data_IF_481025038866
#
_entry.id   IF_481025038866
#
_cell.length_a   1.000
_cell.length_b   1.000
_cell.length_c   1.000
_cell.angle_alpha   90.00
_cell.angle_beta   90.00
_cell.angle_gamma   90.00
#
_symmetry.space_group_name_H-M   'P 1'
#
loop_
_entity.id
_entity.type
_entity.pdbx_description
1 polymer ?
#
# COMPACT_ATOMS: atom_id res chain seq x y z
N UNK A 1 15.34 -19.58 13.66
CA UNK A 1 16.01 -18.63 12.22
C UNK A 1 14.76 -19.33 11.34
N UNK A 2 13.74 -19.09 11.24
CA UNK A 2 12.30 -19.05 10.08
C UNK A 2 12.73 -18.32 8.75
N UNK A 3 13.57 -18.93 8.20
CA UNK A 3 13.34 -18.33 6.80
C UNK A 3 11.90 -18.24 6.19
N UNK A 4 11.27 -17.36 6.05
CA UNK A 4 9.83 -16.43 5.63
C UNK A 4 10.02 -16.79 4.16
N UNK A 5 9.64 -18.00 3.40
CA UNK A 5 9.69 -18.11 2.13
C UNK A 5 8.81 -17.07 1.37
N UNK A 6 10.07 -16.22 1.13
CA UNK A 6 9.19 -15.17 -0.06
C UNK A 6 9.19 -15.65 -0.93
N UNK A 7 7.74 -15.46 -1.49
CA UNK A 7 7.41 -16.35 -2.40
C UNK A 7 7.44 -15.51 -3.71
N UNK A 8 7.62 -16.33 -4.66
CA UNK A 8 8.23 -15.52 -6.12
C UNK A 8 7.52 -14.13 -6.98
N UNK A 9 6.26 -14.04 -6.61
CA UNK A 9 5.16 -13.14 -7.14
C UNK A 9 5.68 -11.87 -5.82
N UNK A 10 5.77 -11.88 -4.65
CA UNK A 10 6.18 -10.58 -3.81
C UNK A 10 7.57 -10.45 -4.32
N UNK A 11 8.68 -11.19 -4.35
CA UNK A 11 9.86 -10.86 -5.02
C UNK A 11 9.96 -10.06 -6.43
N UNK A 12 9.21 -10.63 -7.14
CA UNK A 12 8.78 -10.12 -8.65
C UNK A 12 8.05 -8.44 -8.59
N UNK A 13 7.23 -8.65 -7.40
CA UNK A 13 6.44 -7.13 -7.47
C UNK A 13 7.17 -5.94 -6.52
N UNK A 14 7.96 -6.78 -5.86
CA UNK A 14 8.85 -5.58 -5.08
C UNK A 14 9.79 -5.41 -5.79
N UNK A 15 10.67 -5.84 -6.99
CA UNK A 15 11.24 -5.69 -7.82
C UNK A 15 11.43 -4.51 -8.62
N UNK A 16 12.01 -3.44 -8.14
CA UNK A 16 11.71 -2.10 -9.00
C UNK A 16 12.31 -2.25 -10.04
N UNK A 17 13.33 -3.23 -10.48
CA UNK A 17 13.45 -3.70 -12.02
C UNK A 17 12.58 -4.18 -12.95
N UNK A 18 12.81 -3.53 -14.20
CA UNK A 18 11.98 -3.77 -15.38
C UNK A 18 10.72 -3.84 -15.43
N UNK A 19 9.83 -2.54 -14.92
CA UNK A 19 8.30 -2.20 -14.34
C UNK A 19 7.90 -1.50 -15.72
N UNK A 20 8.79 -0.60 -16.69
CA UNK A 20 8.21 -0.21 -18.16
C UNK A 20 7.02 -0.87 -18.66
N UNK A 21 7.21 -2.08 -18.68
CA UNK A 21 6.10 -2.50 -19.39
C UNK A 21 4.65 -2.32 -19.14
N UNK A 22 4.54 -2.22 -17.82
CA UNK A 22 3.29 -2.11 -17.16
C UNK A 22 2.95 -0.14 -16.96
N UNK A 23 3.63 0.16 -17.10
CA UNK A 23 3.67 1.90 -17.64
C UNK A 23 3.36 1.94 -19.50
N UNK A 24 4.26 1.43 -20.35
CA UNK A 24 3.20 1.42 -22.00
C UNK A 24 2.35 0.50 -22.08
N UNK A 25 2.00 -0.34 -21.10
CA UNK A 25 0.27 -0.65 -21.42
C UNK A 25 -0.49 0.41 -20.54
N UNK A 26 -0.21 1.07 -19.67
CA UNK A 26 -1.23 2.08 -19.08
C UNK A 26 -1.40 3.50 -19.88
N UNK A 27 0.08 3.41 -20.30
CA UNK A 27 -0.43 4.56 -21.85
C UNK A 27 -1.33 4.35 -22.24
N UNK A 28 -1.22 3.38 -23.05
CA UNK A 28 -1.92 2.72 -24.34
C UNK A 28 -3.26 2.73 -24.15
N UNK A 29 -4.00 2.30 -22.48
CA UNK A 29 -4.96 2.42 -21.91
C UNK A 29 -5.53 3.75 -22.08
N UNK A 30 -4.91 4.66 -21.14
CA UNK A 30 -5.41 6.16 -21.34
C UNK A 30 -5.53 6.54 -22.63
N UNK A 31 -4.71 6.39 -23.65
CA UNK A 31 -4.59 6.95 -25.53
C UNK A 31 -5.98 6.37 -25.41
N UNK A 32 -6.39 5.13 -25.78
CA UNK A 32 -7.46 4.38 -25.96
C UNK A 32 -8.73 5.13 -25.24
N UNK A 33 -8.65 5.36 -23.72
CA UNK A 33 -9.77 6.30 -22.96
C UNK A 33 -9.93 7.99 -23.89
N UNK A 34 -8.88 8.35 -23.82
CA UNK A 34 -8.98 9.45 -24.51
C UNK A 34 -9.61 9.79 -25.70
N UNK A 35 -9.69 9.01 -26.21
CA UNK A 35 -10.26 8.40 -27.73
C UNK A 35 -11.62 8.49 -27.50
N UNK A 36 -12.62 8.40 -26.47
CA UNK A 36 -13.68 8.14 -26.12
C UNK A 36 -14.43 9.17 -25.34
N UNK A 37 -13.17 8.96 -24.13
CA UNK A 37 -13.84 10.35 -23.54
C UNK A 37 -12.69 10.93 -22.63
N UNK A 38 -12.12 12.10 -23.56
CA UNK A 38 -10.99 12.72 -23.02
C UNK A 38 -11.28 13.96 -21.88
N UNK A 39 -10.92 13.78 -21.01
CA UNK A 39 -10.95 14.93 -19.92
C UNK A 39 -10.36 16.83 -20.40
N UNK A 40 -11.36 17.66 -20.26
CA UNK A 40 -11.22 18.36 -20.66
C UNK A 40 -9.58 19.94 -20.38
N UNK A 41 -8.52 18.71 -19.45
CA UNK A 41 -7.54 19.12 -19.28
C UNK A 41 -6.80 18.28 -18.60
N UNK A 42 -6.55 17.40 -18.00
CA UNK A 42 -5.92 15.97 -17.27
C UNK A 42 -6.61 15.05 -16.86
N UNK A 43 -5.74 13.85 -16.79
CA UNK A 43 -6.33 12.83 -16.00
C UNK A 43 -6.21 12.84 -14.55
N UNK A 44 -7.35 12.68 -13.75
CA UNK A 44 -6.98 11.97 -12.53
C UNK A 44 -6.85 10.95 -12.10
N UNK A 45 -5.87 10.22 -11.74
CA UNK A 45 -5.82 8.80 -11.15
C UNK A 45 -5.05 8.28 -9.76
N UNK A 46 -5.70 7.30 -9.21
CA UNK A 46 -5.30 6.99 -8.03
C UNK A 46 -5.10 5.85 -8.00
N UNK A 47 -3.59 5.18 -7.76
CA UNK A 47 -3.08 4.09 -7.24
C UNK A 47 -1.73 4.09 -6.12
N UNK A 48 -2.23 3.44 -5.18
CA UNK A 48 -0.60 2.97 -4.11
C UNK A 48 -0.18 2.65 -5.23
N UNK A 49 0.33 2.19 -6.06
CA UNK A 49 1.54 0.99 -6.86
C UNK A 49 2.53 1.53 -7.27
N UNK A 50 2.42 3.31 -7.85
CA UNK A 50 2.63 4.40 -8.61
C UNK A 50 4.12 4.11 -7.09
N UNK A 51 3.78 4.93 -5.94
CA UNK A 51 4.76 4.95 -4.82
C UNK A 51 5.70 4.01 -5.15
N UNK A 52 5.31 2.16 -5.27
CA UNK A 52 6.19 1.39 -5.65
C UNK A 52 7.51 1.64 -6.64
N UNK A 53 7.19 2.60 -7.57
CA UNK A 53 7.75 2.47 -8.82
C UNK A 53 8.06 3.96 -9.17
N UNK A 54 8.78 4.89 -8.23
CA UNK A 54 9.07 6.65 -8.52
C UNK A 54 9.57 6.63 -9.74
N UNK A 55 10.40 6.12 -9.88
CA UNK A 55 11.54 6.57 -11.09
C UNK A 55 11.01 5.80 -12.34
N UNK A 56 10.28 4.67 -12.42
CA UNK A 56 9.71 4.41 -14.12
C UNK A 56 8.42 5.06 -13.89
N UNK A 57 7.55 5.45 -12.99
CA UNK A 57 6.66 6.34 -13.08
C UNK A 57 7.71 7.70 -13.61
N UNK A 58 8.17 8.49 -13.44
CA UNK A 58 8.86 9.59 -13.62
C UNK A 58 9.00 9.39 -14.92
N UNK A 59 9.94 8.25 -15.37
CA UNK A 59 10.68 8.19 -16.96
C UNK A 59 9.27 8.41 -17.86
N UNK A 60 8.26 7.62 -17.41
CA UNK A 60 6.94 7.58 -18.61
C UNK A 60 5.92 8.83 -18.40
N UNK A 61 5.91 9.69 -17.23
CA UNK A 61 5.15 10.44 -17.25
C UNK A 61 6.28 11.80 -17.17
N UNK A 62 6.99 12.35 -17.38
CA UNK A 62 8.03 13.15 -16.95
C UNK A 62 6.91 14.85 -16.61
N UNK A 63 6.27 14.92 -16.81
CA UNK A 63 5.24 16.23 -17.07
C UNK A 63 3.93 15.76 -15.55
N UNK A 64 3.52 14.35 -15.33
CA UNK A 64 2.55 14.17 -14.37
C UNK A 64 2.88 14.79 -13.41
N UNK A 65 1.80 15.43 -12.28
CA UNK A 65 1.83 15.99 -11.00
C UNK A 65 1.37 14.40 -9.74
N UNK A 66 2.54 14.40 -9.41
CA UNK A 66 2.37 13.27 -8.57
C UNK A 66 2.43 14.01 -6.77
N UNK A 67 1.46 13.38 -6.56
CA UNK A 67 0.67 14.27 -4.85
C UNK A 67 0.52 12.52 -4.11
N UNK A 68 1.72 12.90 -3.32
CA UNK A 68 1.57 11.86 -2.14
C UNK A 68 0.91 12.10 -0.97
N UNK A 69 -0.05 11.90 -0.90
CA UNK A 69 -1.07 11.65 0.72
C UNK A 69 -0.37 10.90 2.07
N UNK A 70 0.21 11.93 2.84
CA UNK A 70 0.95 11.28 3.96
C UNK A 70 0.02 11.07 5.29
N UNK A 71 -0.33 10.25 5.88
CA UNK A 71 -1.02 9.89 7.28
C UNK A 71 -0.20 9.34 8.16
N UNK A 72 -0.74 9.61 9.67
CA UNK A 72 0.10 8.85 10.83
C UNK A 72 -0.16 7.93 10.98
N UNK A 73 0.76 6.92 10.99
CA UNK A 73 0.32 5.69 11.66
C UNK A 73 -0.83 5.29 12.48
N UNK A 74 -0.93 5.93 13.54
CA UNK A 74 -1.91 5.89 14.36
C UNK A 74 -3.27 5.70 13.95
N UNK A 75 -3.64 6.59 12.85
CA UNK A 75 -4.63 6.50 12.08
C UNK A 75 -4.91 5.57 10.97
N UNK A 76 -4.15 4.79 10.76
CA UNK A 76 -3.74 3.72 9.39
C UNK A 76 -3.68 2.71 9.91
N UNK A 77 -2.84 1.87 11.12
CA UNK A 77 -3.08 1.15 11.77
C UNK A 77 -4.52 0.34 12.26
N UNK A 78 -5.20 1.07 12.77
CA UNK A 78 -6.08 1.17 13.42
C UNK A 78 -7.97 0.58 12.26
N UNK A 79 -7.24 2.01 11.64
CA UNK A 79 -8.27 1.34 10.14
C UNK A 79 -8.26 0.12 8.94
N UNK A 80 -6.82 -0.37 8.90
CA UNK A 80 -6.85 -1.25 8.16
C UNK A 80 -6.99 -2.57 8.89
N UNK A 81 -6.56 -3.09 10.39
CA UNK A 81 -6.82 -3.78 11.33
C UNK A 81 -8.67 -3.76 11.66
N UNK A 82 -9.04 -2.50 11.31
CA UNK A 82 -10.56 -2.20 11.40
C UNK A 82 -11.36 -2.98 9.87
N UNK A 83 -10.41 -2.65 9.05
CA UNK A 83 -11.58 -3.63 7.49
C UNK A 83 -11.10 -4.76 7.76
N UNK A 84 -9.55 -4.99 7.93
CA UNK A 84 -9.42 -6.46 8.23
C UNK A 84 -10.67 -7.13 9.31
N UNK A 85 -10.49 -6.66 10.41
CA UNK A 85 -11.77 -7.05 11.34
C UNK A 85 -13.33 -7.33 11.01
N UNK A 86 -13.92 -5.95 10.05
CA UNK A 86 -14.83 -6.14 9.30
C UNK A 86 -15.06 -7.23 8.40
N UNK A 87 -14.09 -7.77 7.36
CA UNK A 87 -14.37 -8.57 6.60
C UNK A 87 -13.71 -9.80 7.32
N UNK A 88 -13.19 -10.25 8.31
CA UNK A 88 -12.90 -11.35 8.79
C UNK A 88 -14.43 -11.94 10.06
N UNK A 89 -14.73 -11.22 10.37
CA UNK A 89 -16.09 -10.89 11.13
C UNK A 89 -17.15 -11.12 10.11
N UNK A 90 -17.57 -10.99 8.86
CA UNK A 90 -18.59 -10.87 7.67
C UNK A 90 -18.12 -12.48 7.25
N UNK A 91 -16.53 -12.55 7.42
CA UNK A 91 -16.34 -13.87 6.99
C UNK A 91 -16.44 -15.22 7.76
N UNK A 92 -16.43 -14.82 9.46
CA UNK A 92 -16.76 -15.86 10.48
C UNK A 92 -18.69 -16.26 10.44
N UNK A 93 -18.87 -15.25 10.78
CA UNK A 93 -20.69 -15.22 10.44
C UNK A 93 -21.14 -16.06 9.06
N UNK A 94 -20.70 -15.85 7.98
CA UNK A 94 -20.61 -16.88 7.00
C UNK A 94 -20.06 -18.27 7.20
N UNK A 95 -19.13 -18.40 8.13
CA UNK A 95 -18.44 -19.56 8.24
C UNK A 95 -18.88 -19.80 9.77
N UNK A 96 -19.76 -19.90 10.23
CA UNK A 96 -19.90 -20.25 11.41
C UNK A 96 -18.91 -21.42 12.38
N UNK A 97 -17.96 -21.26 13.05
CA UNK A 97 -17.00 -22.16 13.66
C UNK A 97 -17.65 -23.13 14.71
N UNK A 98 -17.73 -24.25 14.60
CA UNK A 98 -17.96 -25.44 15.56
C UNK A 98 -16.75 -26.17 15.50
N UNK A 99 -16.05 -26.13 15.38
CA UNK A 99 -14.70 -27.19 14.77
C UNK A 99 -13.18 -26.77 14.96
N UNK A 100 -12.82 -26.13 15.06
CA UNK A 100 -11.29 -25.64 16.01
C UNK A 100 -11.64 -24.18 16.80
N UNK A 101 -10.86 -24.24 17.93
CA UNK A 101 -11.30 -23.64 19.31
C UNK A 101 -10.68 -21.62 19.33
N UNK A 102 -11.15 -21.20 19.56
CA UNK A 102 -11.00 -19.74 19.87
C UNK A 102 -9.73 -19.04 20.02
N UNK A 103 -8.99 -18.29 18.66
CA UNK A 103 -7.75 -17.79 18.49
C UNK A 103 -7.99 -16.26 19.04
N UNK A 104 -6.86 -15.98 20.19
CA UNK A 104 -6.76 -14.18 20.56
C UNK A 104 -5.39 -14.18 19.79
N UNK A 105 -5.87 -12.75 19.12
CA UNK A 105 -4.67 -12.24 18.30
C UNK A 105 -3.62 -11.56 18.52
N UNK A 106 -2.52 -12.03 19.23
CA UNK A 106 -1.20 -11.57 19.53
C UNK A 106 -0.57 -10.50 18.16
N UNK A 107 0.18 -10.07 18.09
CA UNK A 107 1.29 -9.65 17.71
C UNK A 107 2.61 -10.79 17.27
N UNK A 108 2.69 -11.27 18.65
CA UNK A 108 3.55 -12.08 18.77
C UNK A 108 3.47 -13.17 17.88
N UNK A 109 2.15 -13.62 17.64
CA UNK A 109 2.02 -15.02 16.87
C UNK A 109 2.40 -14.90 15.57
N UNK A 110 2.69 -13.08 14.91
CA UNK A 110 3.30 -13.54 13.67
C UNK A 110 4.63 -12.99 13.28
N UNK A 111 5.09 -12.86 14.91
CA UNK A 111 6.71 -12.85 14.80
C UNK A 111 6.98 -11.11 14.79
N UNK A 112 5.85 -10.37 14.71
CA UNK A 112 6.07 -8.62 14.91
C UNK A 112 6.04 -8.44 15.88
N UNK A 113 6.98 -7.30 16.38
CA UNK A 113 7.29 -6.42 17.31
C UNK A 113 6.85 -5.45 16.46
N UNK A 114 6.57 -4.12 17.86
CA UNK A 114 6.64 -2.86 17.96
C UNK A 114 7.55 -2.07 17.77
N UNK A 115 8.74 -2.22 18.15
CA UNK A 115 10.27 -1.45 18.08
C UNK A 115 10.96 -1.74 16.73
N UNK A 116 10.65 -3.21 16.10
CA UNK A 116 10.76 -3.42 14.55
C UNK A 116 10.27 -2.46 13.62
N UNK A 117 8.90 -2.73 14.03
CA UNK A 117 7.85 -1.73 12.73
C UNK A 117 8.12 -0.27 13.25
N UNK A 118 8.91 -0.14 14.17
CA UNK A 118 9.51 1.67 14.68
C UNK A 118 10.67 1.93 14.03
N UNK A 119 11.53 1.07 14.11
CA UNK A 119 13.04 1.34 13.91
C UNK A 119 12.77 0.88 12.03
N UNK A 120 11.93 0.31 11.82
CA UNK A 120 11.76 0.01 9.77
C UNK A 120 10.95 1.39 9.45
N UNK A 121 9.87 2.04 9.74
CA UNK A 121 9.60 3.06 9.47
C UNK A 121 9.90 4.66 9.77
N UNK A 122 10.90 4.34 10.63
CA UNK A 122 11.40 5.60 11.41
C UNK A 122 11.91 6.71 10.37
N UNK A 123 13.06 6.25 9.39
CA UNK A 123 13.31 7.48 8.47
C UNK A 123 11.94 7.92 7.72
N UNK A 124 11.30 7.39 7.27
CA UNK A 124 9.79 7.57 6.30
C UNK A 124 8.85 8.84 7.74
N UNK A 125 9.14 7.84 8.77
CA UNK A 125 8.17 9.22 9.66
C UNK A 125 8.88 10.42 9.71
N UNK A 126 10.36 10.39 9.89
CA UNK A 126 11.39 11.88 10.31
C UNK A 126 10.73 13.00 9.27
N UNK A 127 10.84 11.99 7.96
CA UNK A 127 10.95 12.60 6.22
C UNK A 127 9.56 13.22 6.36
N UNK A 128 8.74 12.46 6.75
CA UNK A 128 7.14 13.04 5.95
C UNK A 128 6.03 13.31 7.26
N UNK A 129 6.38 12.79 8.37
CA UNK A 129 5.46 12.87 9.51
C UNK A 129 5.98 13.80 10.75
N UNK A 130 6.89 14.73 10.35
CA UNK A 130 7.60 15.28 12.05
C UNK A 130 6.63 15.66 12.99
N UNK A 131 7.02 15.44 14.33
CA UNK A 131 5.88 15.86 15.21
C UNK A 131 5.37 17.16 15.13
N UNK A 132 4.04 17.44 15.45
CA UNK A 132 3.38 18.31 15.35
C UNK A 132 3.96 19.11 16.18
N UNK A 133 3.80 20.70 14.97
CA UNK A 133 4.29 21.91 15.98
C UNK A 133 3.31 22.48 16.45
N UNK A 134 3.31 21.91 17.76
CA UNK A 134 2.11 22.99 18.22
C UNK A 134 1.94 24.59 18.39
N UNK A 135 0.50 24.41 17.39
CA UNK A 135 0.28 26.17 17.12
C UNK A 135 -0.33 26.33 18.85
N UNK A 136 0.80 27.34 19.06
CA UNK A 136 0.50 27.85 20.69
C UNK A 136 -1.24 29.03 20.36
#
# INVERSE_FOLDING_TARGET
MSSTNETEPETWLYDETNKDYAYDYHKAFLSMLNSVDAPCSHWLLKSSDHALYPDTFSRHYPNAKMIMPHRHRDHVLPSACHEFETTMTAWLRDNPQGKQGRHTYNLAEYGLNCDDIEARYAEYINMFLPARKNFS
#
